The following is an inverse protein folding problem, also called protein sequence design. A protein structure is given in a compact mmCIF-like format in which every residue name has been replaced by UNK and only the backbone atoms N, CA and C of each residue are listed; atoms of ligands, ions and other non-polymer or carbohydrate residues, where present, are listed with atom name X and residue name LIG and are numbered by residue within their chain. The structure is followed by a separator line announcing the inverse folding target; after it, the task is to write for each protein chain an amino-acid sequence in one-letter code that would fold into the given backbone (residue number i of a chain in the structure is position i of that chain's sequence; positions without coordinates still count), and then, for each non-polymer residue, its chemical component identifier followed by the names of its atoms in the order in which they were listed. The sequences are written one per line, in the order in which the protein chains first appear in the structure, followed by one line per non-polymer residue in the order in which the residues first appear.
data_IF_588244873251
#
_entry.id   IF_588244873251
#
_cell.length_a   1.000
_cell.length_b   1.000
_cell.length_c   1.000
_cell.angle_alpha   90.00
_cell.angle_beta   90.00
_cell.angle_gamma   90.00
#
_symmetry.space_group_name_H-M   'P 1'
#
loop_
_entity.id
_entity.type
_entity.pdbx_description
1 polymer ?
#
# COMPACT_ATOMS: atom_id res chain seq x y z
N UNK A 1 -9.09 -6.84 -22.07
CA UNK A 1 -9.54 -6.45 -20.38
C UNK A 1 -9.02 -4.97 -20.12
N UNK A 2 -10.25 -3.98 -20.60
CA UNK A 2 -10.14 -2.41 -20.63
C UNK A 2 -10.00 -1.83 -19.28
N UNK A 3 -9.02 -1.48 -18.73
CA UNK A 3 -8.97 -0.94 -17.00
C UNK A 3 -9.39 0.17 -17.21
N UNK A 4 -10.80 0.56 -16.80
CA UNK A 4 -10.91 2.13 -16.74
C UNK A 4 -10.66 2.93 -16.08
N UNK A 5 -10.03 3.80 -16.60
CA UNK A 5 -8.93 4.58 -15.92
C UNK A 5 -10.20 5.97 -15.62
N UNK A 6 -10.33 5.57 -13.89
CA UNK A 6 -10.89 6.95 -13.60
C UNK A 6 -9.78 7.92 -12.92
N UNK A 7 -9.72 9.55 -13.38
CA UNK A 7 -8.96 10.91 -13.22
C UNK A 7 -10.07 11.61 -12.37
N UNK A 8 -10.00 11.27 -11.17
CA UNK A 8 -10.64 12.37 -10.27
C UNK A 8 -9.47 13.69 -9.92
N UNK A 9 -10.21 14.66 -9.89
CA UNK A 9 -9.51 15.89 -9.80
C UNK A 9 -9.86 16.34 -8.52
N UNK A 10 -8.53 16.34 -7.56
CA UNK A 10 -8.85 17.07 -6.15
C UNK A 10 -7.34 17.48 -6.04
N UNK A 11 -7.40 18.50 -4.72
CA UNK A 11 -6.36 19.37 -4.18
C UNK A 11 -5.23 18.35 -3.23
N UNK A 12 -6.09 17.70 -2.34
CA UNK A 12 -5.08 16.31 -1.71
C UNK A 12 -4.09 15.89 -2.57
N UNK A 13 -3.14 15.72 -1.08
CA UNK A 13 -1.59 14.72 -1.08
C UNK A 13 -2.21 12.94 -1.95
N UNK A 14 -1.79 12.94 -3.32
CA UNK A 14 -2.16 11.66 -3.51
C UNK A 14 -1.56 10.39 -3.08
N UNK A 15 -0.72 10.12 -2.32
CA UNK A 15 -0.06 9.74 -1.83
C UNK A 15 -0.61 8.85 -0.59
N UNK A 16 -1.42 10.07 0.18
CA UNK A 16 -2.28 10.01 1.78
C UNK A 16 -3.79 9.18 0.96
N UNK A 17 -4.12 9.71 -0.35
CA UNK A 17 -5.62 9.15 -0.77
C UNK A 17 -5.12 7.72 -1.33
N UNK A 18 -3.83 7.53 -1.92
CA UNK A 18 -3.73 6.20 -1.77
C UNK A 18 -3.75 5.21 -0.80
N UNK A 19 -2.72 5.57 0.57
CA UNK A 19 -3.07 4.85 1.81
C UNK A 19 -4.32 4.77 2.04
N UNK A 20 -4.99 5.95 2.03
CA UNK A 20 -6.15 5.80 3.01
C UNK A 20 -7.15 4.82 2.32
N UNK A 21 -7.04 5.10 1.00
CA UNK A 21 -8.41 4.61 0.02
C UNK A 21 -7.81 3.12 0.40
N UNK A 22 -6.73 2.31 0.57
CA UNK A 22 -6.00 1.10 0.74
C UNK A 22 -6.13 0.47 2.12
N UNK A 23 -6.74 1.73 3.51
CA UNK A 23 -7.20 0.97 4.73
C UNK A 23 -8.37 0.07 4.59
N UNK A 24 -8.29 -0.92 5.49
CA UNK A 24 -9.80 -1.88 5.93
C UNK A 24 -10.82 -1.34 6.05
N UNK A 25 -10.89 0.29 6.60
CA UNK A 25 -12.44 0.83 6.80
C UNK A 25 -12.89 1.80 5.18
N UNK A 26 -12.00 1.83 4.03
CA UNK A 26 -12.35 2.07 2.80
C UNK A 26 -12.04 0.68 2.34
N UNK A 27 -12.07 -0.16 2.19
CA UNK A 27 -12.57 -1.45 1.82
C UNK A 27 -13.62 -2.19 2.30
N UNK A 28 -14.26 -1.83 3.89
CA UNK A 28 -15.38 -1.98 4.07
C UNK A 28 -16.36 -1.46 3.77
N UNK A 29 -16.01 -0.10 3.48
CA UNK A 29 -17.11 0.60 3.24
C UNK A 29 -17.50 0.33 1.56
N UNK A 30 -16.07 -0.29 0.83
CA UNK A 30 -16.26 -0.53 -0.51
C UNK A 30 -17.34 -1.47 -0.88
N UNK A 31 -17.40 -2.68 -0.12
CA UNK A 31 -17.96 -3.77 0.18
C UNK A 31 -19.39 -4.00 1.04
N UNK A 32 -19.81 -2.77 1.91
CA UNK A 32 -21.00 -2.75 2.33
C UNK A 32 -22.14 -2.84 1.26
N UNK A 33 -22.25 -3.43 0.87
CA UNK A 33 -23.68 -3.73 0.17
C UNK A 33 -23.40 -5.15 -1.26
N UNK A 34 -22.07 -5.34 -1.28
CA UNK A 34 -22.03 -6.89 -1.88
C UNK A 34 -22.15 -7.90 -1.87
N UNK A 35 -23.43 -8.22 -1.94
CA UNK A 35 -23.61 -9.86 -1.91
C UNK A 35 -22.26 -10.51 -2.89
N UNK A 36 -21.78 -11.61 -2.40
CA UNK A 36 -20.98 -12.11 -3.30
C UNK A 36 -21.09 -12.71 -4.56
N UNK A 37 -20.08 -11.81 -5.36
CA UNK A 37 -20.02 -13.13 -6.61
C UNK A 37 -19.44 -11.65 -8.21
N UNK A 38 -18.53 -12.05 -8.37
CA UNK A 38 -17.74 -11.41 -9.80
C UNK A 38 -17.49 -10.21 -10.04
N UNK A 39 -16.34 -10.08 -10.07
CA UNK A 39 -15.41 -9.05 -10.57
C UNK A 39 -16.23 -7.61 -10.44
N UNK A 40 -16.05 -6.69 -9.16
CA UNK A 40 -16.27 -5.23 -8.75
C UNK A 40 -16.10 -4.55 -9.59
N UNK A 41 -16.76 -3.98 -11.03
CA UNK A 41 -16.52 -3.11 -11.46
C UNK A 41 -16.71 -1.68 -10.03
N UNK A 42 -15.61 -0.76 -10.31
CA UNK A 42 -15.22 -0.17 -9.35
C UNK A 42 -16.45 0.90 -9.96
N UNK A 43 -18.06 1.00 -9.46
CA UNK A 43 -18.90 2.04 -9.91
C UNK A 43 -18.22 3.43 -8.94
N UNK A 44 -17.97 4.62 -10.02
CA UNK A 44 -17.50 5.86 -9.79
C UNK A 44 -17.96 6.51 -8.43
N UNK A 45 -19.70 6.15 -7.94
CA UNK A 45 -20.62 6.60 -7.87
C UNK A 45 -20.34 6.17 -5.90
N UNK A 46 -20.17 4.84 -6.25
CA UNK A 46 -19.33 4.23 -4.69
C UNK A 46 -18.77 4.74 -4.34
N UNK A 47 -17.38 4.86 -5.32
CA UNK A 47 -15.93 5.69 -4.98
C UNK A 47 -16.37 7.23 -3.58
N UNK A 48 -17.61 8.21 -4.79
CA UNK A 48 -17.65 9.42 -4.19
C UNK A 48 -18.23 9.19 -2.93
N UNK A 49 -18.69 8.00 -2.05
CA UNK A 49 -19.56 7.95 -1.17
C UNK A 49 -18.63 7.58 0.09
N UNK A 50 -17.30 7.04 -0.32
CA UNK A 50 -16.72 6.84 0.65
C UNK A 50 -16.39 8.12 1.47
N UNK A 51 -16.38 7.94 2.93
CA UNK A 51 -16.41 9.02 4.17
C UNK A 51 -14.97 8.62 4.64
N UNK A 52 -13.95 9.40 4.08
CA UNK A 52 -12.59 9.52 4.41
C UNK A 52 -11.92 10.90 5.20
N UNK A 53 -11.09 10.69 6.19
CA UNK A 53 -10.79 11.54 6.94
C UNK A 53 -10.09 12.46 6.33
N UNK A 54 -9.79 13.89 5.90
CA UNK A 54 -8.90 15.02 5.27
C UNK A 54 -8.62 16.09 6.38
N UNK A 55 -7.02 15.83 6.80
CA UNK A 55 -7.00 15.98 7.46
C UNK A 55 -5.98 17.82 6.96
N UNK A 56 -5.47 18.77 7.58
CA UNK A 56 -4.83 19.76 6.61
C UNK A 56 -3.32 18.72 5.70
N UNK A 57 -2.98 20.06 4.59
CA UNK A 57 -2.05 19.17 3.18
C UNK A 57 -0.65 18.76 4.60
N UNK A 58 -0.31 20.13 5.61
CA UNK A 58 0.94 19.86 6.15
C UNK A 58 0.68 18.21 6.67
N UNK A 59 -0.19 17.80 7.84
CA UNK A 59 -0.68 16.58 8.26
C UNK A 59 -0.68 15.31 7.13
N UNK A 60 -1.13 15.77 5.86
CA UNK A 60 -1.31 14.84 5.12
C UNK A 60 0.26 14.49 4.61
N UNK A 61 1.39 15.13 4.23
CA UNK A 61 2.48 15.21 4.29
C UNK A 61 3.42 14.19 5.25
N UNK A 62 3.04 14.53 6.27
CA UNK A 62 3.79 14.09 7.45
C UNK A 62 3.08 12.87 7.99
N UNK A 63 2.12 12.20 7.76
CA UNK A 63 1.35 11.02 7.46
C UNK A 63 2.04 10.36 6.29
N UNK A 64 2.43 10.68 5.16
CA UNK A 64 2.95 10.13 4.17
C UNK A 64 4.54 9.61 4.40
N UNK A 65 5.19 11.14 4.47
CA UNK A 65 6.61 10.78 5.31
C UNK A 65 6.88 9.57 6.00
N UNK A 66 6.12 9.37 7.42
CA UNK A 66 6.00 8.26 8.33
C UNK A 66 5.53 6.89 7.87
N UNK A 67 4.34 7.09 6.61
CA UNK A 67 4.45 5.67 6.01
C UNK A 67 5.05 5.19 4.57
N UNK A 68 5.57 6.18 3.87
CA UNK A 68 6.74 6.05 3.15
C UNK A 68 8.05 5.41 4.01
N UNK A 69 8.45 5.48 5.40
CA UNK A 69 9.53 5.33 5.79
C UNK A 69 9.19 4.18 6.03
N UNK A 70 8.18 3.33 6.71
CA UNK A 70 7.87 2.29 6.98
C UNK A 70 7.76 1.34 6.05
N UNK A 71 7.11 1.74 4.98
CA UNK A 71 7.38 1.37 3.72
C UNK A 71 8.49 0.63 2.85
N UNK A 72 9.44 1.43 3.11
CA UNK A 72 10.54 1.35 2.75
C UNK A 72 11.32 0.25 3.07
N UNK A 73 11.84 0.11 4.46
CA UNK A 73 11.78 -0.15 5.20
C UNK A 73 11.62 -1.80 5.13
N UNK A 74 10.56 -1.92 5.16
CA UNK A 74 9.33 -3.32 4.92
C UNK A 74 9.56 -4.14 3.64
N UNK A 75 9.80 -3.40 2.62
CA UNK A 75 9.47 -3.41 1.28
C UNK A 75 10.52 -3.39 0.44
N UNK A 76 11.42 -2.49 0.78
CA UNK A 76 12.37 -2.51 0.05
C UNK A 76 13.61 -3.49 -0.43
N UNK A 77 14.02 -3.70 -1.60
CA UNK A 77 14.82 -4.52 -1.86
C UNK A 77 16.06 -4.27 -2.05
N UNK A 78 16.35 -3.01 -1.90
CA UNK A 78 17.54 -2.16 -1.79
C UNK A 78 18.48 -1.59 -0.79
N UNK A 79 17.56 -1.82 0.44
CA UNK A 79 17.94 -1.84 1.64
C UNK A 79 16.83 -1.80 2.76
N UNK A 80 15.60 -2.53 2.48
CA UNK A 80 15.20 -2.99 3.64
C UNK A 80 15.33 -4.31 4.21
N UNK A 81 13.84 -4.85 4.80
CA UNK A 81 14.18 -5.96 5.59
C UNK A 81 14.55 -7.29 4.55
N UNK A 82 14.17 -7.43 3.01
CA UNK A 82 14.09 -8.53 2.25
C UNK A 82 15.51 -8.04 1.81
N UNK A 83 16.07 -7.40 1.62
CA UNK A 83 18.03 -7.00 1.16
C UNK A 83 18.70 -7.87 2.32
N UNK A 84 18.14 -7.47 3.74
CA UNK A 84 18.97 -7.96 5.11
C UNK A 84 18.89 -9.12 5.19
N UNK A 85 17.96 -9.53 4.82
CA UNK A 85 17.61 -11.11 4.93
C UNK A 85 18.32 -12.02 3.57
N UNK A 86 18.27 -11.69 2.20
CA UNK A 86 19.09 -12.04 0.94
C UNK A 86 20.13 -12.01 1.24
N UNK A 87 20.71 -11.24 2.18
CA UNK A 87 22.33 -11.06 2.50
C UNK A 87 22.84 -12.07 3.71
N UNK A 88 22.14 -12.17 4.49
CA UNK A 88 22.10 -12.95 5.30
C UNK A 88 21.97 -14.82 5.35
N UNK A 89 21.18 -14.88 4.51
CA UNK A 89 20.91 -16.06 3.73
C UNK A 89 22.05 -16.47 3.12
N UNK A 90 22.89 -15.45 2.05
CA UNK A 90 23.98 -15.88 1.61
C UNK A 90 25.50 -16.10 2.48
N UNK A 91 25.42 -15.15 3.48
CA UNK A 91 26.16 -15.42 4.73
C UNK A 91 26.20 -17.07 5.12
N UNK A 92 25.08 -17.49 5.49
CA UNK A 92 24.86 -18.49 6.32
C UNK A 92 25.29 -19.53 5.49
N UNK A 93 25.60 -19.53 4.02
CA UNK A 93 25.05 -20.35 3.03
C UNK A 93 26.73 -20.34 2.99
N UNK A 94 27.73 -19.97 2.40
CA UNK A 94 29.07 -19.43 3.23
C UNK A 94 29.97 -20.64 4.26
N UNK A 95 29.01 -19.82 5.29
CA UNK A 95 29.76 -20.34 6.42
C UNK A 95 29.32 -21.98 6.65
N UNK A 96 27.82 -22.61 6.21
CA UNK A 96 27.68 -23.31 6.06
C UNK A 96 28.44 -24.62 4.96
N UNK A 97 29.00 -24.23 3.91
CA UNK A 97 29.81 -24.91 2.95
C UNK A 97 30.79 -25.05 3.42
N UNK A 98 31.54 -24.00 4.26
CA UNK A 98 33.21 -23.98 4.77
C UNK A 98 33.23 -25.27 5.92
N UNK A 99 31.68 -24.99 6.91
CA UNK A 99 32.02 -25.79 7.86
C UNK A 99 31.64 -27.57 7.72
N UNK A 100 30.98 -28.15 6.42
CA UNK A 100 30.60 -29.26 6.21
C UNK A 100 31.81 -29.94 5.17
N UNK A 101 33.16 -29.27 4.67
CA UNK A 101 33.94 -29.80 4.59
C UNK A 101 35.15 -30.53 5.78
#
# INVERSE_FOLDING_TARGET
MGGDIVIMKHNQNPKYLAYTLSTGDALLQKTKGKIKSKVVHSNIDQIKKLIIPIPSLEKQQEIVNLLDKFWELSNSIKGGLPAEILLRKHQYKYYRDKLLI
#
